data_IF_715767602880
#
_entry.id   IF_715767602880
#
_cell.length_a   1.000
_cell.length_b   1.000
_cell.length_c   1.000
_cell.angle_alpha   90.00
_cell.angle_beta   90.00
_cell.angle_gamma   90.00
#
_symmetry.space_group_name_H-M   'P 1'
#
loop_
_entity.id
_entity.type
_entity.pdbx_description
1 polymer ?
#
# COMPACT_ATOMS: atom_id res chain seq x y z
N UNK A 1 1.40 25.89 17.39
CA UNK A 1 2.88 25.91 17.76
C UNK A 1 3.46 25.81 18.84
N UNK A 2 2.50 25.84 19.71
CA UNK A 2 3.03 26.20 21.03
C UNK A 2 2.57 24.93 22.05
N UNK A 3 1.82 24.08 21.81
CA UNK A 3 1.62 23.28 23.12
C UNK A 3 2.88 21.69 22.90
N UNK A 4 3.84 21.80 21.89
CA UNK A 4 5.06 20.74 21.62
C UNK A 4 6.31 21.18 22.65
N UNK A 5 6.17 21.78 23.35
CA UNK A 5 7.59 21.87 23.76
C UNK A 5 7.59 21.29 25.02
N UNK A 6 6.55 21.17 26.11
CA UNK A 6 6.66 20.97 27.39
C UNK A 6 6.51 19.47 27.42
N UNK A 7 6.83 18.76 26.49
CA UNK A 7 6.81 17.05 26.66
C UNK A 7 7.89 16.42 26.77
N UNK A 8 9.15 16.89 26.75
CA UNK A 8 10.36 16.50 26.77
C UNK A 8 10.75 16.28 27.91
N UNK A 9 10.41 16.80 29.11
CA UNK A 9 11.18 16.66 30.00
C UNK A 9 10.77 15.69 31.55
N UNK A 10 9.76 14.64 30.71
CA UNK A 10 9.56 13.43 31.94
C UNK A 10 8.85 12.20 31.04
N UNK A 11 9.43 11.64 29.92
CA UNK A 11 8.57 9.96 30.08
C UNK A 11 8.53 9.54 30.92
N UNK A 12 6.92 9.30 30.95
CA UNK A 12 6.59 8.28 32.33
C UNK A 12 7.61 6.90 32.26
N UNK A 13 8.45 6.51 33.22
CA UNK A 13 9.06 5.42 33.49
C UNK A 13 8.47 4.25 33.92
N UNK A 14 7.68 3.86 32.76
CA UNK A 14 6.88 2.56 32.59
C UNK A 14 6.63 2.43 31.27
N UNK A 15 7.38 1.90 30.57
CA UNK A 15 7.04 0.59 29.10
C UNK A 15 5.99 -0.50 29.59
N UNK A 16 5.20 0.13 30.19
CA UNK A 16 3.99 -1.21 30.38
C UNK A 16 4.01 -1.87 28.77
N UNK A 17 4.48 -2.90 28.41
CA UNK A 17 4.66 -3.81 27.69
C UNK A 17 2.67 -4.00 27.10
N UNK A 18 2.68 -3.59 26.14
CA UNK A 18 1.37 -4.08 25.60
C UNK A 18 0.99 -5.33 25.75
N UNK A 19 -0.30 -5.52 26.62
CA UNK A 19 -0.24 -7.10 26.85
C UNK A 19 -0.04 -7.95 25.91
N UNK A 20 0.42 -8.33 25.40
CA UNK A 20 0.80 -9.92 24.25
C UNK A 20 -0.14 -10.51 24.08
N UNK A 21 -0.62 -11.03 25.70
CA UNK A 21 -1.02 -12.61 25.52
C UNK A 21 -2.40 -12.42 26.18
N UNK A 22 -3.45 -11.82 25.60
CA UNK A 22 -4.49 -11.45 26.18
C UNK A 22 -5.49 -11.61 24.93
N UNK A 23 -4.92 -11.75 23.79
CA UNK A 23 -5.88 -12.13 22.50
C UNK A 23 -5.32 -13.12 21.27
N UNK A 24 -5.22 -14.14 21.88
CA UNK A 24 -4.72 -15.32 21.12
C UNK A 24 -5.97 -15.43 19.81
N UNK A 25 -6.97 -14.74 19.04
CA UNK A 25 -6.99 -15.14 18.15
C UNK A 25 -6.01 -15.43 16.81
N UNK A 26 -6.34 -17.59 16.79
CA UNK A 26 -5.07 -17.80 15.82
C UNK A 26 -5.41 -17.05 14.82
N UNK A 27 -4.66 -16.34 13.54
CA UNK A 27 -4.70 -15.88 12.21
C UNK A 27 -3.98 -14.66 12.02
N UNK A 28 -4.62 -14.01 10.91
CA UNK A 28 -3.40 -12.50 10.09
C UNK A 28 -4.16 -11.88 10.94
N UNK A 29 -5.14 -11.88 11.68
CA UNK A 29 -5.89 -10.30 12.05
C UNK A 29 -4.63 -9.76 13.13
N UNK A 30 -4.29 -10.65 14.15
CA UNK A 30 -3.72 -10.06 15.02
C UNK A 30 -2.62 -9.20 14.51
N UNK A 31 -1.66 -9.92 13.44
CA UNK A 31 -0.24 -9.13 12.90
C UNK A 31 -1.10 -7.64 12.32
N UNK A 32 -2.08 -7.49 12.12
CA UNK A 32 -3.12 -6.57 11.58
C UNK A 32 -3.38 -5.44 12.16
N UNK A 33 -3.78 -6.01 13.51
CA UNK A 33 -4.44 -5.28 14.47
C UNK A 33 -2.57 -4.20 14.95
N UNK A 34 -2.10 -5.42 14.85
CA UNK A 34 -0.55 -5.28 15.56
C UNK A 34 0.05 -3.84 14.79
N UNK A 35 0.06 -3.58 13.93
CA UNK A 35 0.47 -2.53 12.86
C UNK A 35 -0.42 -1.41 12.84
N UNK A 36 -1.80 -1.38 13.38
CA UNK A 36 -1.88 -0.43 14.04
C UNK A 36 -2.01 0.29 15.17
N UNK A 37 -1.44 -0.77 16.07
CA UNK A 37 -1.10 -0.69 17.40
C UNK A 37 -0.05 0.32 17.64
N UNK A 38 1.07 0.05 16.75
CA UNK A 38 2.17 -0.25 16.56
C UNK A 38 2.32 1.22 16.22
N UNK A 39 1.79 1.73 14.58
CA UNK A 39 1.42 2.98 13.87
C UNK A 39 1.35 4.13 15.45
N UNK A 40 0.27 3.71 16.02
CA UNK A 40 0.14 4.88 16.90
C UNK A 40 1.32 5.16 17.84
N UNK A 41 2.10 3.80 18.72
CA UNK A 41 2.84 3.69 19.76
C UNK A 41 4.46 4.16 18.84
N UNK A 42 4.62 3.86 17.84
CA UNK A 42 5.52 4.62 17.57
C UNK A 42 5.44 6.58 17.54
N UNK A 43 4.66 6.78 17.15
CA UNK A 43 4.39 8.49 17.13
C UNK A 43 4.26 9.24 18.39
N UNK A 44 3.65 8.06 19.55
CA UNK A 44 3.90 8.24 20.86
C UNK A 44 4.89 8.40 21.64
N UNK A 45 5.66 7.56 21.02
CA UNK A 45 6.96 7.06 21.36
C UNK A 45 7.78 8.64 21.14
N UNK A 46 7.53 9.20 19.39
CA UNK A 46 8.38 10.18 19.00
C UNK A 46 9.64 9.99 18.99
N UNK A 47 10.50 9.19 18.94
CA UNK A 47 11.96 8.46 18.87
C UNK A 47 12.82 10.04 17.98
N UNK A 48 12.49 10.13 16.95
CA UNK A 48 13.32 11.06 16.05
C UNK A 48 13.18 12.68 16.37
N UNK A 49 13.63 13.41 16.05
CA UNK A 49 13.44 14.52 16.32
C UNK A 49 12.93 15.18 15.07
N UNK A 50 12.91 14.65 13.45
CA UNK A 50 11.78 14.57 12.62
C UNK A 50 11.70 13.58 11.98
N UNK A 51 10.69 13.31 10.88
CA UNK A 51 9.92 12.32 10.12
C UNK A 51 9.24 11.08 10.49
N UNK A 52 9.15 10.93 12.22
CA UNK A 52 8.53 9.97 13.17
C UNK A 52 6.85 9.71 12.04
N UNK A 53 6.09 10.58 11.30
CA UNK A 53 5.03 10.05 11.35
C UNK A 53 5.61 9.13 9.34
N UNK A 54 6.32 9.96 8.90
CA UNK A 54 7.11 8.84 8.09
C UNK A 54 7.55 7.38 7.44
N UNK A 55 8.64 7.56 9.18
CA UNK A 55 8.77 6.28 9.96
C UNK A 55 7.66 5.30 10.11
N UNK A 56 6.62 5.93 10.83
CA UNK A 56 4.83 5.15 11.39
C UNK A 56 4.48 4.53 9.96
N UNK A 57 4.67 5.43 8.89
CA UNK A 57 3.45 5.13 7.79
C UNK A 57 4.78 3.36 6.52
N UNK A 58 5.71 4.13 7.03
CA UNK A 58 6.67 2.64 6.71
C UNK A 58 6.97 1.61 7.15
N UNK A 59 6.93 1.92 8.73
CA UNK A 59 6.91 0.83 9.42
C UNK A 59 5.11 -0.12 9.32
N UNK A 60 4.20 0.19 9.35
CA UNK A 60 3.22 -0.05 8.57
C UNK A 60 3.02 -0.28 7.42
N UNK A 61 3.33 -0.36 6.58
CA UNK A 61 3.66 -0.58 4.72
C UNK A 61 4.36 -2.03 5.43
N UNK A 62 5.88 -1.96 5.94
CA UNK A 62 6.30 -2.89 6.21
C UNK A 62 5.93 -4.53 6.97
N UNK A 63 5.00 -4.14 7.91
CA UNK A 63 4.42 -4.67 8.70
C UNK A 63 3.40 -5.65 7.95
N UNK A 64 2.58 -4.90 6.87
CA UNK A 64 1.49 -5.21 6.22
C UNK A 64 1.80 -6.01 5.03
N UNK A 65 2.59 -5.65 5.00
CA UNK A 65 3.41 -6.25 3.33
C UNK A 65 4.05 -7.33 3.80
N UNK A 66 4.62 -7.78 4.81
CA UNK A 66 5.28 -9.22 5.57
C UNK A 66 3.49 -10.17 5.88
N UNK A 67 2.60 -9.49 6.44
CA UNK A 67 1.48 -10.13 7.05
C UNK A 67 0.49 -10.83 5.52
N UNK A 68 0.21 -10.08 5.04
CA UNK A 68 -0.76 -10.00 3.78
C UNK A 68 -0.08 -10.77 2.60
N UNK A 69 1.44 -10.66 2.09
CA UNK A 69 1.95 -11.10 1.03
C UNK A 69 1.78 -9.92 -0.32
N UNK A 70 1.62 -8.80 0.29
CA UNK A 70 0.85 -8.17 -0.87
C UNK A 70 1.57 -7.78 -1.82
N UNK A 71 2.85 -8.63 -2.20
CA UNK A 71 4.13 -8.01 -3.30
C UNK A 71 4.23 -6.49 -3.07
N UNK A 72 3.97 -5.53 -2.27
CA UNK A 72 4.06 -4.14 -2.53
C UNK A 72 2.93 -3.47 -3.02
N UNK A 73 2.35 -4.03 -4.00
CA UNK A 73 0.42 -3.39 -4.52
C UNK A 73 0.34 -2.45 -4.10
N UNK A 74 -0.02 -1.96 -2.61
CA UNK A 74 -0.31 -1.30 -1.81
C UNK A 74 0.06 -0.68 -0.60
N UNK A 75 -0.40 0.52 -0.36
CA UNK A 75 0.08 1.17 1.04
C UNK A 75 -0.86 1.73 1.49
N UNK A 76 -1.01 1.40 2.76
CA UNK A 76 -2.25 2.53 4.06
C UNK A 76 -1.48 3.72 3.48
N UNK A 77 -0.48 4.68 3.55
CA UNK A 77 -0.04 5.88 3.66
C UNK A 77 -0.44 6.90 2.28
N UNK A 78 -1.33 6.55 1.24
CA UNK A 78 -2.47 6.89 0.19
C UNK A 78 -3.49 7.04 0.97
N UNK A 79 -4.16 6.55 1.65
CA UNK A 79 -5.28 6.81 2.18
C UNK A 79 -5.06 7.17 3.59
N UNK A 80 -4.04 7.20 4.40
CA UNK A 80 -3.61 8.32 5.27
C UNK A 80 -4.00 10.03 4.83
N UNK A 81 -2.70 9.69 3.73
CA UNK A 81 -3.14 11.15 3.55
C UNK A 81 -4.24 11.72 2.90
N UNK A 82 -4.88 11.01 2.02
CA UNK A 82 -6.03 11.45 1.63
C UNK A 82 -7.35 11.87 2.95
N UNK A 83 -7.17 11.24 3.81
CA UNK A 83 -8.34 11.57 5.10
C UNK A 83 -7.25 11.96 6.33
N UNK A 84 -5.84 13.06 6.44
CA UNK A 84 -5.47 13.59 7.16
C UNK A 84 -5.92 14.35 8.24
N UNK A 85 -7.22 15.12 7.96
CA UNK A 85 -7.89 15.54 9.06
C UNK A 85 -8.55 14.68 10.44
N UNK A 86 -9.10 13.35 9.17
CA UNK A 86 -9.89 12.33 10.52
C UNK A 86 -8.54 11.43 11.13
N UNK A 87 -7.77 11.08 10.27
CA UNK A 87 -6.27 10.29 11.13
C UNK A 87 -5.43 11.45 12.38
N UNK A 88 -5.10 12.59 12.15
CA UNK A 88 -4.97 13.13 13.13
C UNK A 88 -5.99 13.90 14.44
N UNK A 89 -7.11 13.67 14.08
CA UNK A 89 -8.25 13.52 15.07
C UNK A 89 -8.16 12.33 15.44
N UNK A 90 -8.02 11.13 15.28
CA UNK A 90 -7.95 10.10 16.17
C UNK A 90 -6.55 9.34 16.39
N UNK A 91 -5.58 10.02 16.10
CA UNK A 91 -4.38 10.35 16.84
C UNK A 91 -4.54 10.74 18.01
N UNK A 92 -4.51 11.99 17.86
CA UNK A 92 -5.02 12.95 19.22
C UNK A 92 -5.89 12.20 20.53
N UNK A 93 -7.35 11.58 19.59
CA UNK A 93 -8.13 11.11 20.74
C UNK A 93 -7.19 10.13 21.76
N UNK A 94 -6.14 9.06 20.81
CA UNK A 94 -5.14 7.97 21.49
C UNK A 94 -4.40 8.47 22.38
N UNK A 95 -4.07 9.98 21.90
CA UNK A 95 -2.88 10.65 23.62
C UNK A 95 -3.88 11.34 24.66
N UNK A 96 -5.30 11.12 24.48
CA UNK A 96 -6.18 11.14 25.19
C UNK A 96 -5.94 10.26 26.99
N UNK A 97 -6.36 11.01 28.26
CA UNK A 97 -6.20 9.80 29.28
C UNK A 97 -7.38 8.99 29.27
N UNK A 98 -7.21 7.71 29.90
CA UNK A 98 -8.34 6.83 29.90
C UNK A 98 -9.57 7.53 30.64
N UNK A 99 -10.62 6.99 30.39
CA UNK A 99 -12.03 7.79 30.70
C UNK A 99 -12.97 6.83 31.33
N UNK A 100 -12.13 5.98 32.47
CA UNK A 100 -12.92 5.52 34.07
C UNK A 100 -11.94 3.98 33.70
N UNK A 101 -12.73 3.24 34.39
CA UNK A 101 -11.90 1.78 34.82
C UNK A 101 -12.34 0.66 34.06
N UNK A 102 -13.39 0.95 32.38
CA UNK A 102 -13.77 0.00 31.65
C UNK A 102 -12.72 0.47 30.64
N UNK A 103 -12.13 1.73 30.67
CA UNK A 103 -11.39 1.84 29.82
C UNK A 103 -9.92 1.76 29.66
N UNK A 104 -9.31 0.14 29.61
CA UNK A 104 -8.38 -0.07 29.99
C UNK A 104 -7.49 -0.35 31.24
N UNK A 105 -6.20 -0.71 30.92
CA UNK A 105 -5.22 -0.69 32.54
C UNK A 105 -4.34 -0.25 32.34
N UNK A 106 -3.87 0.76 31.38
CA UNK A 106 -3.10 1.53 31.09
C UNK A 106 -3.56 3.15 31.19
N UNK A 107 -2.26 4.01 31.30
CA UNK A 107 -3.06 5.36 31.61
C UNK A 107 -3.50 5.92 30.10
N UNK A 108 -3.47 5.79 28.66
CA UNK A 108 -4.32 6.14 27.50
C UNK A 108 -5.74 5.72 27.29
N UNK A 109 -6.44 5.77 26.86
CA UNK A 109 -7.81 5.40 26.61
C UNK A 109 -7.55 4.00 25.47
N UNK A 110 -7.89 3.04 25.99
CA UNK A 110 -7.83 1.50 25.28
C UNK A 110 -8.88 1.93 23.93
N UNK A 111 -10.48 2.55 24.52
CA UNK A 111 -11.72 2.65 23.79
C UNK A 111 -11.05 3.68 22.29
N UNK A 112 -9.98 4.85 22.79
CA UNK A 112 -9.72 5.58 21.63
C UNK A 112 -8.46 4.97 20.39
N UNK A 113 -8.02 4.20 21.16
CA UNK A 113 -7.03 2.96 20.67
C UNK A 113 -7.73 2.02 19.66
N UNK A 114 -8.83 1.43 20.10
CA UNK A 114 -9.51 0.75 19.40
C UNK A 114 -10.47 1.00 18.32
N UNK A 115 -11.10 2.79 18.22
CA UNK A 115 -11.20 3.98 17.60
C UNK A 115 -10.04 3.59 16.12
N UNK A 116 -9.42 4.42 16.74
CA UNK A 116 -8.14 4.49 15.80
C UNK A 116 -7.64 3.08 14.96
N UNK A 117 -7.62 2.15 15.72
CA UNK A 117 -7.67 0.47 14.60
C UNK A 117 -8.50 0.10 13.57
N UNK A 118 -9.92 0.55 14.03
CA UNK A 118 -11.12 0.36 13.36
C UNK A 118 -10.46 1.58 12.13
N UNK A 119 -10.57 3.20 12.23
CA UNK A 119 -10.28 3.89 10.98
C UNK A 119 -9.31 3.08 10.56
N UNK A 120 -8.21 2.84 10.79
CA UNK A 120 -6.98 2.31 10.20
C UNK A 120 -7.18 1.32 9.18
N UNK A 121 -8.24 0.03 10.04
CA UNK A 121 -8.57 -0.97 8.88
C UNK A 121 -9.39 -0.71 7.46
N UNK A 122 -10.27 0.36 8.36
CA UNK A 122 -10.87 1.28 6.53
C UNK A 122 -9.96 1.67 6.13
N UNK A 123 -9.18 2.17 6.07
CA UNK A 123 -8.08 3.05 5.47
C UNK A 123 -7.80 1.25 4.88
N UNK A 124 -7.22 0.80 5.32
CA UNK A 124 -6.50 -1.31 4.74
C UNK A 124 -7.60 -1.30 3.32
N UNK A 125 -8.91 -1.48 3.94
CA UNK A 125 -9.44 -1.79 2.93
C UNK A 125 -10.00 -1.11 1.78
N UNK A 126 -10.02 0.08 2.07
CA UNK A 126 -10.50 1.02 1.12
C UNK A 126 -8.88 1.39 -0.14
N UNK A 127 -7.95 1.30 0.45
CA UNK A 127 -6.77 1.08 -0.36
C UNK A 127 -6.53 -0.27 -0.94
N UNK A 128 -7.05 -1.33 -1.14
CA UNK A 128 -7.31 -3.15 -1.28
C UNK A 128 -8.35 -2.49 -2.52
N UNK A 129 -9.09 -1.98 -2.23
CA UNK A 129 -10.72 -1.98 -3.22
C UNK A 129 -10.14 -0.81 -4.15
N UNK A 130 -9.37 0.41 -3.55
CA UNK A 130 -8.75 0.81 -4.94
C UNK A 130 -7.65 0.12 -5.75
N UNK A 131 -6.48 -0.14 -5.19
CA UNK A 131 -5.58 -0.78 -6.15
C UNK A 131 -6.66 -2.13 -6.81
N UNK A 132 -7.46 -3.28 -6.08
CA UNK A 132 -8.44 -4.15 -7.46
C UNK A 132 -9.24 -3.52 -7.85
N UNK A 133 -9.39 -2.43 -7.88
CA UNK A 133 -10.14 -1.48 -9.31
C UNK A 133 -8.91 -1.09 -10.15
N UNK A 134 -8.11 -0.60 -9.83
CA UNK A 134 -6.90 -0.64 -11.05
C UNK A 134 -6.40 -1.85 -11.49
N UNK A 135 -6.58 -3.16 -10.91
CA UNK A 135 -5.84 -3.89 -11.33
C UNK A 135 -6.85 -5.26 -12.35
N UNK A 136 -7.92 -4.56 -11.86
CA UNK A 136 -9.03 -5.42 -13.30
C UNK A 136 -8.58 -6.60 -14.11
N UNK A 137 -7.90 -7.07 -13.93
CA UNK A 137 -7.46 -7.44 -15.71
C UNK A 137 -8.05 -7.71 -16.88
N UNK A 138 -9.30 -7.31 -16.79
CA UNK A 138 -10.27 -7.00 -17.97
C UNK A 138 -9.96 -5.40 -18.39
N UNK A 139 -9.93 -4.95 -17.56
CA UNK A 139 -9.90 -3.13 -17.60
C UNK A 139 -8.54 -3.26 -17.87
N UNK A 140 -7.50 -3.30 -17.35
CA UNK A 140 -6.23 -3.19 -17.94
C UNK A 140 -6.31 -3.45 -18.94
N UNK A 141 -6.28 -4.85 -19.25
CA UNK A 141 -5.73 -5.57 -21.04
C UNK A 141 -6.91 -4.09 -21.79
N UNK A 142 -8.21 -3.87 -21.69
CA UNK A 142 -8.94 -2.72 -22.43
C UNK A 142 -7.75 -1.77 -22.47
N UNK A 143 -7.43 -0.94 -21.58
CA UNK A 143 -6.40 -0.24 -21.62
C UNK A 143 -5.20 -0.04 -22.18
N UNK A 144 -4.58 -1.13 -21.82
CA UNK A 144 -2.94 -1.62 -22.97
C UNK A 144 -3.66 -1.75 -24.42
N UNK A 145 -4.61 -1.96 -24.88
CA UNK A 145 -4.86 -2.25 -25.91
C UNK A 145 -5.29 -1.20 -26.90
N UNK A 146 -6.39 0.15 -26.11
CA UNK A 146 -6.37 1.54 -26.79
C UNK A 146 -5.09 1.93 -26.39
N UNK A 147 -4.62 2.10 -25.39
CA UNK A 147 -2.91 2.44 -25.62
C UNK A 147 -2.27 2.03 -26.60
N UNK A 148 -2.18 0.87 -27.27
CA UNK A 148 -1.42 0.33 -28.52
C UNK A 148 -1.95 1.09 -29.87
N UNK A 149 -3.23 0.96 -29.54
CA UNK A 149 -3.76 1.75 -30.93
C UNK A 149 -3.70 3.45 -31.36
N UNK A 150 -3.65 4.16 -29.85
CA UNK A 150 -3.22 5.35 -30.18
C UNK A 150 -1.96 6.00 -30.36
N UNK A 151 -0.90 4.89 -30.02
CA UNK A 151 0.64 5.23 -30.37
C UNK A 151 0.87 4.61 -31.59
N UNK A 152 0.53 2.84 -32.24
CA UNK A 152 0.09 2.89 -33.56
C UNK A 152 -0.15 4.31 -34.57
N UNK A 153 -1.06 4.78 -34.28
CA UNK A 153 -1.42 5.58 -35.12
C UNK A 153 -0.95 6.79 -35.19
N UNK A 154 -0.21 6.85 -33.99
CA UNK A 154 0.78 8.59 -33.83
C UNK A 154 2.36 8.16 -34.13
N UNK A 155 2.04 6.51 -34.76
CA UNK A 155 3.62 6.23 -34.91
C UNK A 155 4.54 5.74 -34.24
N UNK A 156 4.43 5.87 -33.17
CA UNK A 156 5.35 5.49 -32.46
C UNK A 156 5.57 4.32 -31.88
N UNK A 157 4.55 3.38 -32.21
CA UNK A 157 4.50 1.98 -32.43
C UNK A 157 4.61 1.52 -33.89
N UNK A 158 4.80 0.34 -34.03
CA UNK A 158 5.07 -0.79 -35.25
C UNK A 158 3.60 -1.09 -35.67
N UNK A 159 2.91 -1.05 -37.11
CA UNK A 159 2.26 -2.00 -36.94
C UNK A 159 1.87 -3.31 -36.23
N UNK A 160 1.23 -4.12 -35.87
CA UNK A 160 0.94 -5.26 -35.17
C UNK A 160 1.74 -5.26 -33.68
N UNK A 161 1.97 -3.94 -33.22
CA UNK A 161 2.47 -4.45 -31.52
C UNK A 161 1.33 -4.76 -30.59
N UNK A 162 0.03 -4.43 -31.10
CA UNK A 162 -1.18 -4.93 -30.66
C UNK A 162 -0.89 -6.42 -30.91
N UNK A 163 -1.24 -6.86 -30.77
CA UNK A 163 -0.85 -8.87 -31.57
C UNK A 163 -0.31 -8.98 -30.46
N UNK A 164 1.19 -8.72 -30.94
CA UNK A 164 2.02 -8.76 -29.44
C UNK A 164 1.62 -8.64 -28.16
N UNK A 165 1.22 -7.36 -27.67
CA UNK A 165 0.55 -7.50 -26.35
C UNK A 165 -0.92 -7.78 -26.13
N UNK A 166 -1.69 -8.40 -27.11
CA UNK A 166 -2.73 -9.60 -26.75
C UNK A 166 -1.95 -10.92 -26.79
N UNK A 167 -0.88 -11.31 -27.01
CA UNK A 167 -0.38 -12.71 -26.73
C UNK A 167 -0.01 -12.47 -25.49
N UNK A 168 1.27 -11.78 -24.69
CA UNK A 168 1.53 -11.44 -23.69
C UNK A 168 0.57 -11.10 -22.25
N UNK A 169 -0.15 -10.53 -22.78
CA UNK A 169 -1.91 -10.27 -21.74
C UNK A 169 -2.12 -11.56 -21.47
N UNK A 170 -2.26 -12.72 -22.55
CA UNK A 170 -2.94 -14.02 -22.16
C UNK A 170 -2.19 -14.77 -21.57
N UNK A 171 -0.62 -15.04 -22.49
CA UNK A 171 0.22 -15.97 -21.75
C UNK A 171 0.86 -15.60 -21.12
N UNK A 172 1.15 -14.83 -19.93
CA UNK A 172 1.95 -13.88 -19.62
C UNK A 172 3.44 -13.65 -19.59
N UNK A 173 3.89 -14.29 -20.56
CA UNK A 173 5.64 -14.30 -21.19
C UNK A 173 4.98 -14.98 -22.81
N UNK A 174 5.96 -14.06 -23.41
CA UNK A 174 6.13 -15.24 -24.60
C UNK A 174 7.41 -14.93 -25.13
N UNK A 175 8.22 -15.82 -25.71
CA UNK A 175 9.63 -16.07 -26.38
C UNK A 175 9.79 -15.14 -27.17
N UNK A 176 11.16 -14.92 -27.58
CA UNK A 176 11.54 -13.69 -28.63
C UNK A 176 11.10 -14.63 -29.63
N UNK A 177 11.58 -15.82 -29.77
CA UNK A 177 11.52 -16.67 -30.82
C UNK A 177 9.79 -16.84 -31.39
N UNK A 178 9.02 -16.77 -30.25
CA UNK A 178 7.51 -17.00 -31.01
C UNK A 178 6.90 -16.07 -31.48
N UNK A 179 7.76 -15.02 -31.13
CA UNK A 179 7.04 -13.28 -31.86
C UNK A 179 6.75 -13.43 -33.68
N UNK A 180 7.60 -14.41 -34.03
CA UNK A 180 7.74 -14.39 -35.69
C UNK A 180 6.14 -15.10 -36.23
N UNK A 181 5.79 -16.08 -35.82
CA UNK A 181 4.73 -17.23 -35.55
C UNK A 181 3.88 -16.83 -34.69
N UNK A 182 3.51 -15.51 -33.97
CA UNK A 182 2.35 -14.87 -33.97
C UNK A 182 2.02 -13.73 -34.63
N UNK A 183 3.28 -13.00 -35.45
CA UNK A 183 2.95 -11.99 -36.18
C UNK A 183 2.73 -12.48 -37.72
N UNK A 184 2.74 -13.32 -37.91
CA UNK A 184 2.68 -14.23 -39.41
C UNK A 184 3.69 -13.29 -40.43
N UNK A 185 4.90 -12.50 -39.85
CA UNK A 185 5.92 -11.93 -40.63
C UNK A 185 7.22 -12.34 -40.11
N UNK A 186 7.88 -11.74 -40.83
CA UNK A 186 9.58 -11.65 -41.13
C UNK A 186 9.75 -11.67 -39.89
N UNK A 187 11.11 -12.25 -39.39
CA UNK A 187 12.09 -11.96 -38.47
C UNK A 187 12.74 -10.73 -38.24
N UNK A 188 12.80 -9.67 -39.01
CA UNK A 188 12.99 -8.12 -39.17
C UNK A 188 11.61 -7.95 -38.55
N UNK A 189 10.68 -7.82 -39.17
CA UNK A 189 9.77 -7.10 -38.64
C UNK A 189 9.17 -7.73 -37.04
N UNK A 190 9.31 -8.87 -36.65
CA UNK A 190 9.28 -9.37 -35.29
C UNK A 190 10.31 -8.46 -34.33
N UNK A 191 11.43 -8.39 -34.89
CA UNK A 191 12.27 -7.81 -33.77
C UNK A 191 12.05 -6.66 -33.88
N UNK A 192 11.83 -5.70 -34.97
CA UNK A 192 11.50 -4.47 -34.80
C UNK A 192 10.29 -3.89 -33.79
N UNK A 193 9.44 -4.60 -33.84
CA UNK A 193 8.01 -4.54 -32.86
C UNK A 193 8.48 -5.22 -31.32
N UNK A 194 9.29 -6.11 -31.18
CA UNK A 194 9.90 -6.23 -30.49
C UNK A 194 10.52 -5.06 -29.23
N UNK A 195 11.65 -4.51 -30.27
CA UNK A 195 12.41 -3.46 -30.10
C UNK A 195 11.46 -2.27 -29.29
N UNK A 196 10.64 -2.18 -30.47
CA UNK A 196 10.28 -0.81 -29.97
C UNK A 196 8.94 -0.82 -28.94
N UNK A 197 8.36 -2.22 -28.83
CA UNK A 197 8.02 -2.52 -27.52
C UNK A 197 8.82 -2.32 -25.94
N UNK A 198 10.13 -2.98 -26.18
CA UNK A 198 11.16 -2.73 -25.41
C UNK A 198 11.13 -1.26 -24.74
N UNK A 199 11.36 -0.45 -25.76
CA UNK A 199 11.97 0.94 -25.53
C UNK A 199 10.87 1.56 -24.99
N UNK A 200 9.98 1.01 -25.45
CA UNK A 200 8.16 2.11 -25.04
C UNK A 200 8.02 1.53 -23.45
N UNK A 201 9.42 0.62 -22.98
CA UNK A 201 8.60 -0.26 -21.46
C UNK A 201 7.30 -0.77 -21.68
N UNK A 202 6.79 -1.72 -22.38
CA UNK A 202 5.57 -2.55 -22.66
C UNK A 202 6.04 -3.24 -22.33
N UNK A 203 6.77 -3.98 -22.59
CA UNK A 203 7.57 -5.46 -22.47
C UNK A 203 8.95 -4.89 -21.60
N UNK A 204 9.38 -6.51 -20.63
CA UNK A 204 10.75 -6.26 -19.93
C UNK A 204 11.46 -7.59 -20.67
#
# INVERSE_FOLDING_TARGET
MILYSSWRRNPPHSAAACPHKAYSIPGRIEPILAAACAHHRLLWVHPFLDGNGRVARLMSYAMLRKTLDTRGLWSVARGLARQEAAYKEHLAACDGPRRGDRDGRGTLSEAALASFAQFFLRICIDQVEFMAGLMRPDRLRDRILIWAEEEIRAGSLPVKSDIVLKAVLYQGQIERGEVESILGTSDRTARRVTSALLEAGALS
#
